data_IF_887623282585
#
_entry.id   IF_887623282585
#
_cell.length_a   1.000
_cell.length_b   1.000
_cell.length_c   1.000
_cell.angle_alpha   90.00
_cell.angle_beta   90.00
_cell.angle_gamma   90.00
#
_symmetry.space_group_name_H-M   'P 1'
#
loop_
_entity.id
_entity.type
_entity.pdbx_description
1 polymer ?
#
# COMPACT_ATOMS: atom_id res chain seq x y z
N UNK A 1 14.70 17.97 3.50
CA UNK A 1 14.75 16.83 4.61
C UNK A 1 13.68 15.45 4.09
N UNK A 2 13.82 14.54 3.97
CA UNK A 2 12.50 13.26 3.62
C UNK A 2 11.80 12.68 4.16
N UNK A 3 10.50 12.60 4.20
CA UNK A 3 9.98 11.96 5.06
C UNK A 3 9.47 10.32 4.89
N UNK A 4 9.62 9.62 5.78
CA UNK A 4 9.66 8.26 5.39
C UNK A 4 8.44 7.34 6.77
N UNK A 5 8.12 6.46 6.63
CA UNK A 5 7.59 5.15 7.45
C UNK A 5 8.56 4.75 7.72
N UNK A 6 8.59 4.04 9.03
CA UNK A 6 9.41 3.52 9.55
C UNK A 6 9.55 2.16 8.83
N UNK A 7 8.18 1.31 8.66
CA UNK A 7 7.91 0.34 8.28
C UNK A 7 6.45 0.28 8.11
N UNK A 8 5.64 0.41 7.58
CA UNK A 8 4.74 0.31 7.16
C UNK A 8 3.92 -1.20 7.33
N UNK A 9 3.04 -2.18 7.68
CA UNK A 9 2.63 -3.44 7.58
C UNK A 9 1.33 -3.58 6.56
N UNK A 10 1.68 -3.48 5.50
CA UNK A 10 0.80 -3.90 3.98
C UNK A 10 -0.20 -4.83 4.14
N UNK A 11 0.22 -5.99 4.63
CA UNK A 11 -0.89 -7.05 4.60
C UNK A 11 -2.12 -6.71 5.48
N UNK A 12 -1.60 -6.11 7.18
CA UNK A 12 -2.52 -5.50 7.58
C UNK A 12 -3.63 -4.41 7.52
N UNK A 13 -3.22 -4.31 6.40
CA UNK A 13 -4.14 -2.81 5.66
C UNK A 13 -5.37 -3.07 4.74
N UNK A 14 -6.06 -2.15 4.80
CA UNK A 14 -6.88 -1.73 3.38
C UNK A 14 -6.21 -1.28 2.37
N UNK A 15 -5.88 -1.78 1.14
CA UNK A 15 -5.01 -1.14 0.27
C UNK A 15 -5.83 0.29 -0.55
N UNK A 16 -6.86 0.47 -0.68
CA UNK A 16 -7.51 1.94 -1.37
C UNK A 16 -7.18 2.50 -0.06
N UNK A 17 -7.25 2.28 0.94
CA UNK A 17 -6.97 3.27 1.81
C UNK A 17 -5.50 4.20 2.09
N UNK A 18 -5.13 2.85 2.08
CA UNK A 18 -3.05 3.12 2.09
C UNK A 18 -2.87 4.00 0.91
N UNK A 19 -3.63 3.79 0.10
CA UNK A 19 -3.26 4.68 -1.43
C UNK A 19 -3.66 6.18 -1.31
N UNK A 20 -5.07 6.59 -0.53
CA UNK A 20 -5.32 7.43 -0.25
C UNK A 20 -4.62 8.12 0.55
N UNK A 21 -4.21 7.66 1.86
CA UNK A 21 -3.29 8.67 2.47
C UNK A 21 -1.44 8.75 2.24
N UNK A 22 -1.29 7.40 1.83
CA UNK A 22 0.17 8.18 1.13
C UNK A 22 0.16 9.29 0.00
N UNK A 23 -1.12 9.38 -0.47
CA UNK A 23 -1.23 10.53 -1.45
C UNK A 23 -1.14 11.76 -0.83
N UNK A 24 -1.77 11.88 0.32
CA UNK A 24 -2.59 13.34 0.87
C UNK A 24 -1.13 13.39 1.79
N UNK A 25 -0.75 12.28 2.25
CA UNK A 25 1.00 12.63 3.17
C UNK A 25 1.92 13.15 1.99
N UNK A 26 1.97 12.38 0.65
CA UNK A 26 3.15 13.33 -0.64
C UNK A 26 3.09 14.57 -0.85
N UNK A 27 1.31 14.97 -1.36
CA UNK A 27 0.61 16.40 -1.16
C UNK A 27 1.34 17.63 -0.15
N UNK A 28 1.27 16.78 1.35
CA UNK A 28 1.38 17.35 2.15
C UNK A 28 2.85 17.79 2.86
N UNK A 29 3.87 16.87 2.30
CA UNK A 29 4.98 16.96 2.78
C UNK A 29 5.48 17.68 1.05
N UNK A 30 5.16 17.70 0.21
CA UNK A 30 5.35 18.44 -0.97
C UNK A 30 6.74 17.76 -1.85
N UNK A 31 5.84 16.60 -2.26
CA UNK A 31 6.60 15.14 -2.94
C UNK A 31 8.07 14.37 -2.12
N UNK A 32 7.43 14.72 -0.73
CA UNK A 32 9.22 13.93 0.15
C UNK A 32 8.38 12.33 0.56
N UNK A 33 7.64 12.06 0.56
CA UNK A 33 7.02 10.91 1.51
C UNK A 33 8.14 9.70 0.45
N UNK A 34 8.70 8.64 1.37
CA UNK A 34 8.87 7.57 1.06
C UNK A 34 8.30 6.49 1.83
N UNK A 35 7.41 5.52 1.29
CA UNK A 35 6.69 4.32 1.61
C UNK A 35 7.56 2.93 1.97
N UNK A 36 8.19 3.06 3.44
CA UNK A 36 8.61 1.62 3.71
C UNK A 36 7.55 0.70 3.97
N UNK A 37 7.84 -0.31 3.70
CA UNK A 37 6.53 -1.23 3.40
C UNK A 37 7.31 -2.92 4.30
N UNK A 38 6.46 -3.66 4.83
CA UNK A 38 6.64 -4.83 5.47
C UNK A 38 5.58 -5.36 5.67
N UNK A 39 5.66 -6.93 5.68
CA UNK A 39 4.74 -8.12 5.91
C UNK A 39 4.51 -8.32 7.34
N UNK A 40 5.40 -8.04 8.03
CA UNK A 40 5.45 -7.85 9.73
C UNK A 40 5.25 -9.55 10.43
N UNK A 41 5.65 -9.58 11.79
CA UNK A 41 5.95 -10.73 12.04
C UNK A 41 5.08 -11.59 13.20
N UNK A 42 4.28 -10.62 14.03
CA UNK A 42 3.37 -10.84 14.63
C UNK A 42 1.54 -11.44 14.42
N UNK A 43 1.80 -12.26 14.81
CA UNK A 43 0.20 -13.17 14.28
C UNK A 43 -0.81 -12.23 15.45
N UNK A 44 -0.89 -12.00 16.22
CA UNK A 44 -1.91 -11.26 17.25
C UNK A 44 -2.31 -9.83 16.59
N UNK A 45 -1.32 -8.87 16.05
CA UNK A 45 -1.99 -7.87 14.75
C UNK A 45 -2.84 -8.29 14.09
N UNK A 46 -1.88 -9.58 13.52
CA UNK A 46 -3.14 -9.63 12.16
C UNK A 46 -4.41 -10.48 12.47
N UNK A 47 -4.87 -11.49 13.22
CA UNK A 47 -5.93 -11.38 14.08
C UNK A 47 -6.94 -10.53 14.49
N UNK A 48 -5.79 -9.29 15.53
CA UNK A 48 -6.58 -7.89 15.96
C UNK A 48 -7.33 -7.47 14.71
N UNK A 49 -6.63 -7.18 13.65
CA UNK A 49 -7.45 -6.55 12.53
C UNK A 49 -8.18 -7.57 11.27
N UNK A 50 -8.41 -8.65 11.61
CA UNK A 50 -9.20 -9.76 10.89
C UNK A 50 -8.11 -9.94 9.66
N UNK A 51 -6.96 -10.22 9.48
CA UNK A 51 -6.05 -10.64 8.69
C UNK A 51 -5.37 -12.42 8.93
N UNK A 52 -5.12 -12.52 7.52
CA UNK A 52 -4.71 -14.00 7.42
C UNK A 52 -3.06 -13.50 7.61
N UNK A 53 -2.21 -14.47 8.77
CA UNK A 53 -0.74 -13.94 8.97
C UNK A 53 0.37 -15.01 7.66
N UNK A 54 -0.47 -16.22 7.30
CA UNK A 54 0.16 -17.11 6.35
C UNK A 54 0.36 -16.67 5.04
N UNK A 55 -0.82 -15.45 4.44
CA UNK A 55 -0.76 -15.24 3.46
C UNK A 55 -0.20 -13.46 3.08
N UNK A 56 0.47 -12.76 3.76
CA UNK A 56 0.97 -11.82 3.66
C UNK A 56 1.46 -11.15 2.90
N UNK A 57 2.91 -12.18 2.90
CA UNK A 57 3.76 -12.31 1.56
C UNK A 57 2.69 -11.77 -0.23
N UNK A 58 2.30 -13.13 -0.53
CA UNK A 58 1.27 -12.74 -1.49
C UNK A 58 0.49 -11.53 -1.37
N UNK A 59 0.10 -11.24 -0.37
CA UNK A 59 -1.17 -10.45 -0.05
C UNK A 59 -0.50 -8.88 -0.18
N UNK A 60 0.83 -8.64 0.14
CA UNK A 60 1.49 -7.55 -0.22
C UNK A 60 1.91 -7.26 -1.66
N UNK A 61 2.33 -8.51 -1.99
CA UNK A 61 2.84 -8.26 -4.05
C UNK A 61 1.01 -7.80 -4.68
N UNK A 62 0.33 -8.31 -4.16
CA UNK A 62 -1.12 -8.07 -4.80
C UNK A 62 -1.31 -6.24 -4.95
N UNK A 63 -1.10 -6.03 -3.27
CA UNK A 63 -1.29 -4.56 -2.63
C UNK A 63 -0.53 -3.90 -2.90
N UNK A 64 0.95 -3.93 -3.51
CA UNK A 64 1.68 -3.11 -3.81
C UNK A 64 1.71 -2.68 -5.74
N UNK A 65 1.03 -4.24 -6.30
CA UNK A 65 0.23 -3.43 -7.54
C UNK A 65 -0.53 -2.77 -7.51
N UNK A 66 -1.71 -2.93 -7.09
CA UNK A 66 -3.20 -1.99 -6.73
C UNK A 66 -2.86 -0.77 -6.00
N UNK A 67 -1.80 -0.52 -5.10
CA UNK A 67 -0.98 0.70 -5.04
C UNK A 67 -0.74 1.56 -6.50
N UNK A 68 -0.11 1.08 -7.13
CA UNK A 68 0.94 1.85 -7.96
C UNK A 68 -0.29 1.94 -9.31
N UNK A 69 -1.01 0.78 -9.00
CA UNK A 69 -2.67 1.39 -10.57
C UNK A 69 -3.41 2.80 -10.06
N UNK A 70 -3.52 2.76 -8.86
CA UNK A 70 -4.53 3.91 -8.13
C UNK A 70 -3.65 5.09 -8.00
N UNK A 71 -2.27 5.04 -7.97
CA UNK A 71 -1.70 6.11 -8.40
C UNK A 71 -0.93 6.72 -9.14
N UNK A 72 -1.51 5.97 -10.29
CA UNK A 72 -0.98 6.50 -11.85
C UNK A 72 -1.90 6.45 -13.44
N UNK A 73 -2.96 5.81 -12.10
CA UNK A 73 -4.31 5.66 -13.41
C UNK A 73 -5.48 6.32 -13.23
N UNK A 74 -6.00 7.35 -14.16
CA UNK A 74 -7.22 7.60 -13.68
C UNK A 74 -8.50 6.86 -13.23
N UNK A 75 -8.64 5.90 -13.79
CA UNK A 75 -9.97 4.56 -13.50
C UNK A 75 -8.97 2.72 -13.68
N UNK A 76 -9.19 2.33 -12.72
CA UNK A 76 -8.58 1.43 -12.26
C UNK A 76 -9.93 0.53 -12.19
N UNK A 77 -9.45 -0.95 -13.04
CA UNK A 77 -10.23 -2.19 -12.80
C UNK A 77 -9.06 -2.94 -12.70
N UNK A 78 -8.92 -3.74 -11.13
CA UNK A 78 -8.28 -4.83 -10.56
C UNK A 78 -8.83 -5.63 -10.06
N UNK A 79 -8.34 -7.12 -10.46
CA UNK A 79 -9.54 -8.39 -10.10
C UNK A 79 -8.31 -9.12 -8.92
N UNK A 80 -8.22 -7.97 -8.34
CA UNK A 80 -7.51 -8.94 -7.05
C UNK A 80 -8.13 -10.05 -5.96
N UNK A 81 -7.41 -11.42 -5.52
CA UNK A 81 -7.97 -11.92 -4.86
C UNK A 81 -8.35 -11.30 -3.65
N UNK A 82 -7.87 -10.15 -3.14
CA UNK A 82 -7.77 -9.84 -1.52
C UNK A 82 -8.45 -8.56 -1.64
N UNK A 83 -8.21 -7.65 -3.01
CA UNK A 83 -8.84 -6.26 -2.96
C UNK A 83 -8.84 -6.30 -4.24
N UNK A 84 -10.22 -6.89 -4.91
CA UNK A 84 -10.87 -6.30 -5.99
C UNK A 84 -11.24 -4.94 -6.30
N UNK A 85 -11.24 -3.95 -7.41
CA UNK A 85 -11.87 -2.56 -7.44
C UNK A 85 -12.33 -2.43 -8.79
N UNK A 86 -13.58 -1.88 -9.20
CA UNK A 86 -14.09 -1.75 -10.59
C UNK A 86 -14.19 -0.20 -10.10
N UNK A 87 -13.89 0.32 -11.84
CA UNK A 87 -14.32 1.44 -11.80
C UNK A 87 -13.37 2.46 -10.81
N UNK A 88 -12.79 2.59 -10.51
CA UNK A 88 -12.06 3.52 -9.26
C UNK A 88 -10.92 4.08 -9.59
N UNK A 89 -10.99 5.62 -9.29
CA UNK A 89 -9.98 6.32 -9.22
C UNK A 89 -9.70 7.19 -8.24
N UNK A 90 -8.75 7.06 -7.81
CA UNK A 90 -7.98 7.91 -6.61
C UNK A 90 -7.95 9.44 -6.70
N UNK A 91 -8.31 9.94 -5.88
CA UNK A 91 -8.05 11.89 -5.90
C UNK A 91 -7.81 12.20 -4.29
N UNK A 92 -6.76 12.74 -4.10
CA UNK A 92 -6.02 13.79 -5.37
C UNK A 92 -4.77 12.42 -5.10
N UNK A 93 -4.18 12.78 -6.30
CA UNK A 93 -3.47 11.81 -7.03
C UNK A 93 -1.95 12.57 -6.56
N UNK A 94 -0.85 11.72 -6.01
CA UNK A 94 0.41 11.87 -5.34
C UNK A 94 1.12 13.24 -6.03
N UNK A 95 1.72 14.00 -5.48
CA UNK A 95 2.77 14.62 -6.82
C UNK A 95 3.86 13.83 -7.09
N UNK A 96 4.53 13.04 -6.63
CA UNK A 96 5.46 11.54 -7.15
C UNK A 96 4.66 10.57 -7.16
N UNK A 97 5.58 9.52 -7.66
CA UNK A 97 4.57 7.78 -7.35
C UNK A 97 5.73 7.58 -6.27
N UNK A 98 5.12 7.74 -4.89
CA UNK A 98 5.64 7.23 -3.55
C UNK A 98 6.64 6.22 -3.89
N UNK A 99 7.50 6.21 -3.87
CA UNK A 99 8.99 5.30 -3.14
C UNK A 99 8.81 4.22 -2.38
N UNK A 100 8.30 3.04 -3.38
CA UNK A 100 7.60 2.09 -2.27
C UNK A 100 9.17 1.15 -1.98
N UNK A 101 9.31 0.89 -0.61
CA UNK A 101 10.68 -0.02 -0.23
C UNK A 101 10.56 -0.86 0.77
N UNK A 102 11.37 -1.43 0.88
CA UNK A 102 10.93 -2.99 2.34
C UNK A 102 10.63 -4.10 1.51
N UNK A 103 10.90 -5.29 1.95
CA UNK A 103 10.71 -6.72 1.13
C UNK A 103 11.16 -7.08 -0.08
N UNK A 104 11.77 -7.05 -0.54
CA UNK A 104 12.71 -8.28 -1.29
C UNK A 104 11.79 -9.21 -1.01
N UNK A 105 11.13 -10.36 -1.83
CA UNK A 105 10.86 -11.52 -1.71
C UNK A 105 12.14 -12.20 -0.95
N UNK A 106 12.34 -13.07 -0.16
CA UNK A 106 12.92 -13.89 -0.19
C UNK A 106 12.71 -15.26 -1.37
N UNK A 107 13.19 -15.62 -2.35
CA UNK A 107 12.88 -17.07 -2.92
C UNK A 107 12.41 -17.93 -2.50
#
# INVERSE_FOLDING_TARGET
MGLSTGILILPQRQTALVAKQAAEVDILSGGRLRLGIGVGWNHVEYEALNQVFHNGGRRSEEQIALLRALWTKDVVNFEGRWDPVSHAGLNPLPIQNPYLFGLEPEE
#
